data_IF_360768130350
#
_entry.id   IF_360768130350
#
_cell.length_a   1.000
_cell.length_b   1.000
_cell.length_c   1.000
_cell.angle_alpha   90.00
_cell.angle_beta   90.00
_cell.angle_gamma   90.00
#
_symmetry.space_group_name_H-M   'P 1'
#
loop_
_entity.id
_entity.type
_entity.pdbx_description
1 polymer ?
#
# COMPACT_ATOMS: atom_id res chain seq x y z
N UNK A 1 -1.56 -18.97 -28.24
CA UNK A 1 -0.67 -19.75 -26.91
C UNK A 1 -0.62 -18.79 -25.96
N UNK A 2 -1.66 -19.27 -25.19
CA UNK A 2 -2.13 -18.52 -23.90
C UNK A 2 -1.30 -19.25 -23.02
N UNK A 3 0.01 -18.96 -22.95
CA UNK A 3 0.80 -20.62 -21.99
C UNK A 3 1.08 -20.34 -20.61
N UNK A 4 0.17 -18.84 -20.16
CA UNK A 4 0.15 -18.18 -18.94
C UNK A 4 -0.64 -18.33 -18.08
N UNK A 5 -1.95 -19.32 -18.20
CA UNK A 5 -3.28 -19.20 -17.38
C UNK A 5 -3.11 -18.79 -16.17
N UNK A 6 -3.85 -17.97 -15.09
CA UNK A 6 -4.12 -17.74 -13.81
C UNK A 6 -4.15 -18.77 -13.14
N UNK A 7 -4.43 -19.87 -13.70
CA UNK A 7 -4.50 -21.28 -12.92
C UNK A 7 -3.31 -21.84 -12.71
N UNK A 8 -2.36 -21.64 -13.74
CA UNK A 8 -0.73 -22.64 -13.42
C UNK A 8 -0.13 -21.37 -12.55
N UNK A 9 -0.56 -20.32 -12.70
CA UNK A 9 0.17 -19.82 -10.94
C UNK A 9 -0.57 -20.12 -9.64
N UNK A 10 -1.72 -20.09 -9.96
CA UNK A 10 -2.01 -20.68 -8.46
C UNK A 10 -1.45 -22.23 -8.03
N UNK A 11 -1.19 -22.39 -9.15
CA UNK A 11 -0.47 -24.64 -8.68
C UNK A 11 0.73 -24.35 -8.51
N UNK A 12 1.67 -23.52 -8.84
CA UNK A 12 3.00 -23.45 -8.43
C UNK A 12 3.07 -22.52 -7.60
N UNK A 13 2.14 -21.50 -7.12
CA UNK A 13 2.17 -21.40 -5.74
C UNK A 13 2.46 -22.04 -5.51
N UNK A 14 1.16 -22.67 -4.95
CA UNK A 14 1.09 -24.15 -3.98
C UNK A 14 1.84 -24.98 -3.83
N UNK A 15 2.43 -25.32 -5.24
CA UNK A 15 4.06 -26.30 -4.54
C UNK A 15 4.70 -25.27 -4.18
N UNK A 16 4.98 -24.13 -4.43
CA UNK A 16 6.20 -23.45 -3.53
C UNK A 16 6.09 -23.44 -2.14
N UNK A 17 4.59 -23.30 -1.66
CA UNK A 17 4.27 -23.11 -0.28
C UNK A 17 4.40 -24.19 0.12
N UNK A 18 3.73 -25.59 -0.17
CA UNK A 18 4.37 -27.21 0.18
C UNK A 18 5.89 -27.56 0.17
N UNK A 19 6.62 -26.94 -0.41
CA UNK A 19 7.93 -27.22 -0.61
C UNK A 19 8.68 -26.95 0.64
N UNK A 20 8.38 -25.30 0.47
CA UNK A 20 8.87 -24.42 1.65
C UNK A 20 8.40 -24.33 3.11
N UNK A 21 6.86 -25.06 3.25
CA UNK A 21 6.14 -25.00 4.12
C UNK A 21 5.41 -23.54 4.40
N UNK A 22 4.25 -23.55 4.87
CA UNK A 22 3.67 -22.50 6.03
C UNK A 22 4.55 -21.94 7.08
N UNK A 23 5.18 -22.35 7.96
CA UNK A 23 5.81 -21.88 8.85
C UNK A 23 7.06 -20.87 8.41
N UNK A 24 7.88 -21.07 7.29
CA UNK A 24 8.94 -20.51 6.47
C UNK A 24 8.59 -19.58 5.81
N UNK A 25 7.49 -19.76 5.50
CA UNK A 25 6.86 -18.63 4.69
C UNK A 25 6.04 -17.27 5.39
N UNK A 26 5.22 -18.26 6.60
CA UNK A 26 4.76 -16.98 7.63
C UNK A 26 6.04 -16.13 8.42
N UNK A 27 6.62 -16.67 8.71
CA UNK A 27 7.80 -15.95 9.15
C UNK A 27 8.87 -15.27 8.60
N UNK A 28 9.08 -15.72 7.47
CA UNK A 28 10.01 -14.28 6.06
C UNK A 28 8.66 -13.90 5.72
N UNK A 29 7.40 -13.97 5.67
CA UNK A 29 6.23 -13.26 4.73
C UNK A 29 5.75 -12.19 6.06
N UNK A 30 5.56 -12.80 7.42
CA UNK A 30 5.15 -11.37 8.12
C UNK A 30 6.05 -10.40 8.72
N UNK A 31 7.59 -10.70 8.16
CA UNK A 31 8.73 -9.01 7.58
C UNK A 31 8.59 -8.81 6.69
N UNK A 32 8.29 -9.49 5.90
CA UNK A 32 8.33 -8.47 4.05
C UNK A 32 6.73 -7.90 4.18
N UNK A 33 5.60 -8.94 4.81
CA UNK A 33 4.42 -8.03 4.51
C UNK A 33 4.18 -7.16 5.33
N UNK A 34 5.01 -6.65 6.50
CA UNK A 34 4.88 -5.85 7.23
C UNK A 34 5.45 -4.15 6.63
N UNK A 35 6.88 -4.32 5.95
CA UNK A 35 7.10 -3.60 5.05
C UNK A 35 6.29 -3.06 3.89
N UNK A 36 5.74 -4.03 3.45
CA UNK A 36 4.99 -3.97 2.51
C UNK A 36 3.47 -3.04 2.78
N UNK A 37 2.93 -3.34 3.77
CA UNK A 37 1.63 -2.74 4.72
C UNK A 37 2.12 -1.22 5.05
N UNK A 38 3.36 -1.38 5.15
CA UNK A 38 3.67 0.51 5.57
C UNK A 38 3.76 1.03 4.36
N UNK A 39 4.34 0.20 3.27
CA UNK A 39 4.51 0.95 2.04
C UNK A 39 2.81 1.83 1.33
N UNK A 40 2.11 -0.07 1.49
CA UNK A 40 1.03 0.59 1.27
C UNK A 40 0.15 1.59 1.88
N UNK A 41 0.16 1.55 3.40
CA UNK A 41 -0.31 2.84 4.16
C UNK A 41 -0.09 3.88 4.21
N UNK A 42 1.39 4.22 3.43
CA UNK A 42 1.99 5.39 3.63
C UNK A 42 1.87 5.79 2.02
N UNK A 43 1.81 4.89 0.94
CA UNK A 43 1.02 5.55 -0.44
C UNK A 43 -0.46 5.79 -0.01
N UNK A 44 -0.85 4.97 0.52
CA UNK A 44 -2.76 6.08 0.83
C UNK A 44 -2.99 7.16 1.13
N UNK A 45 -2.04 7.01 2.21
CA UNK A 45 -2.06 8.24 3.46
C UNK A 45 -1.75 9.42 2.51
N UNK A 46 -0.23 9.41 1.68
CA UNK A 46 -0.14 10.59 0.45
C UNK A 46 -0.51 10.67 -0.93
N UNK A 47 -1.88 9.45 -1.42
CA UNK A 47 -3.36 10.30 -2.05
C UNK A 47 -4.31 11.11 -1.32
N UNK A 48 -4.36 10.49 0.06
CA UNK A 48 -5.33 11.14 0.81
C UNK A 48 -5.25 12.62 1.38
N UNK A 49 -3.63 12.95 1.72
CA UNK A 49 -2.87 13.97 1.73
C UNK A 49 -3.32 14.82 0.54
N UNK A 50 -2.84 14.38 -0.41
CA UNK A 50 -3.57 15.09 -1.76
C UNK A 50 -4.19 15.65 -1.74
N UNK A 51 -5.85 15.37 -1.18
CA UNK A 51 -7.26 16.30 -1.34
C UNK A 51 -6.98 16.45 -0.14
N UNK A 52 -5.75 16.26 1.17
CA UNK A 52 -6.72 17.08 2.38
C UNK A 52 -5.90 18.00 2.34
N UNK A 53 -4.96 18.10 2.22
CA UNK A 53 -3.42 19.68 1.81
C UNK A 53 -4.15 20.95 1.29
N UNK A 54 -5.51 20.34 -0.09
CA UNK A 54 -5.54 21.67 -0.70
C UNK A 54 -7.07 22.42 0.25
N UNK A 55 -7.25 21.95 1.33
CA UNK A 55 -8.06 22.57 1.88
C UNK A 55 -8.03 23.38 3.27
N UNK A 56 -6.80 23.02 4.07
CA UNK A 56 -6.25 23.84 5.05
C UNK A 56 -4.95 25.07 4.36
N UNK A 57 -5.11 25.40 3.81
CA UNK A 57 -3.91 26.39 2.73
C UNK A 57 -5.04 27.65 2.70
N UNK A 58 -6.02 27.58 2.73
CA UNK A 58 -7.41 28.91 2.04
C UNK A 58 -7.75 28.89 3.20
N UNK A 59 -7.78 28.47 4.53
CA UNK A 59 -8.08 29.58 5.58
C UNK A 59 -7.33 30.23 6.40
N UNK A 60 -6.16 30.40 6.28
CA UNK A 60 -5.12 31.29 6.88
C UNK A 60 -4.63 32.57 6.33
N UNK A 61 -5.13 33.05 5.09
CA UNK A 61 -4.96 33.91 4.28
C UNK A 61 -5.92 35.10 4.68
N UNK A 62 -7.06 35.18 5.55
CA UNK A 62 -8.15 36.04 5.79
C UNK A 62 -8.12 36.49 6.76
N UNK A 63 -7.33 37.20 7.60
CA UNK A 63 -6.76 38.24 9.23
C UNK A 63 -6.18 39.04 8.69
N UNK A 64 -6.17 39.83 7.67
CA UNK A 64 -5.11 40.94 7.63
C UNK A 64 -5.41 41.71 6.17
N UNK A 65 -6.72 42.86 6.58
CA UNK A 65 -6.80 43.83 5.84
C UNK A 65 -8.10 44.22 5.87
N UNK A 66 -9.18 45.03 6.86
CA UNK A 66 -10.28 45.66 6.99
C UNK A 66 -10.28 46.31 8.06
N UNK A 67 -9.50 47.52 8.25
CA UNK A 67 -9.51 48.44 9.53
C UNK A 67 -8.44 49.40 8.94
N UNK A 68 -8.92 50.39 8.26
CA UNK A 68 -8.74 52.05 7.91
C UNK A 68 -9.82 52.95 8.13
#
# INVERSE_FOLDING_TARGET
MGSFSIWHWLIVLGIVILVFGTRKLRDAGGDLGSAVKNFKSAMKDGEAEGSKKASESIASADKTDTKV
#
